data_IF_020925732616
#
_entry.id   IF_020925732616
#
_cell.length_a   1.000
_cell.length_b   1.000
_cell.length_c   1.000
_cell.angle_alpha   90.00
_cell.angle_beta   90.00
_cell.angle_gamma   90.00
#
_symmetry.space_group_name_H-M   'P 1'
#
loop_
_entity.id
_entity.type
_entity.pdbx_description
1 polymer ?
#
# COMPACT_ATOMS: atom_id res chain seq x y z
N UNK A 1 -44.06 10.06 8.58
CA UNK A 1 -44.43 11.24 7.13
C UNK A 1 -43.99 10.30 5.85
N UNK A 2 -44.38 10.90 4.68
CA UNK A 2 -43.78 9.66 3.55
C UNK A 2 -42.61 10.41 3.39
N UNK A 3 -41.82 9.34 2.99
CA UNK A 3 -40.09 9.97 2.31
C UNK A 3 -39.45 10.13 3.49
N UNK A 4 -39.55 9.84 4.77
CA UNK A 4 -38.99 10.10 5.93
C UNK A 4 -37.42 9.28 5.91
N UNK A 5 -36.42 9.33 6.33
CA UNK A 5 -35.08 8.38 5.99
C UNK A 5 -34.78 8.79 7.55
N UNK A 6 -34.36 7.58 7.73
CA UNK A 6 -33.72 7.37 9.46
C UNK A 6 -32.51 6.59 9.32
N UNK A 7 -31.48 7.18 9.82
CA UNK A 7 -29.82 6.58 10.38
C UNK A 7 -30.18 5.62 11.41
N UNK A 8 -29.58 4.56 10.98
CA UNK A 8 -29.35 3.31 12.48
C UNK A 8 -28.04 3.27 12.43
N UNK A 9 -27.40 3.65 13.36
CA UNK A 9 -26.05 3.48 13.89
C UNK A 9 -25.38 1.98 14.14
N UNK A 10 -25.22 0.87 13.77
CA UNK A 10 -24.69 -0.06 14.13
C UNK A 10 -22.92 -0.03 14.86
N UNK A 11 -23.02 -0.14 15.99
CA UNK A 11 -21.64 -0.55 16.46
C UNK A 11 -20.85 -1.66 16.72
N UNK A 12 -19.49 -1.71 16.55
CA UNK A 12 -19.28 -3.14 16.56
C UNK A 12 -17.97 -3.44 17.32
N UNK A 13 -17.81 -4.29 18.48
CA UNK A 13 -16.69 -4.61 19.32
C UNK A 13 -16.22 -5.79 19.63
N UNK A 14 -15.13 -6.00 19.90
CA UNK A 14 -14.65 -7.46 19.99
C UNK A 14 -13.55 -7.21 20.62
N UNK A 15 -12.60 -8.30 21.38
CA UNK A 15 -11.30 -8.22 22.03
C UNK A 15 -10.91 -9.47 21.23
N UNK A 16 -11.49 -10.05 20.69
CA UNK A 16 -10.96 -11.75 19.73
C UNK A 16 -10.72 -10.83 18.20
N UNK A 17 -9.72 -11.38 17.86
CA UNK A 17 -9.24 -11.19 16.27
C UNK A 17 -9.92 -12.39 15.48
N UNK A 18 -10.87 -11.95 14.51
CA UNK A 18 -11.75 -13.55 14.12
C UNK A 18 -12.41 -12.26 12.87
N UNK A 19 -13.58 -13.58 12.13
CA UNK A 19 -14.01 -12.57 11.26
C UNK A 19 -15.67 -12.75 11.83
N UNK A 20 -16.41 -11.65 11.76
CA UNK A 20 -17.77 -11.90 12.61
C UNK A 20 -19.17 -11.45 11.37
N UNK A 21 -20.07 -12.73 11.42
CA UNK A 21 -21.05 -12.20 10.86
C UNK A 21 -22.43 -11.49 11.39
N UNK A 22 -23.14 -11.57 11.00
CA UNK A 22 -24.40 -11.23 11.94
C UNK A 22 -25.88 -10.41 10.70
N UNK A 23 -26.94 -10.14 11.45
CA UNK A 23 -28.16 -10.19 10.89
C UNK A 23 -28.97 -9.00 11.59
N UNK A 24 -29.12 -7.87 10.53
CA UNK A 24 -30.39 -6.72 11.24
C UNK A 24 -31.19 -7.43 10.41
N UNK A 25 -32.40 -7.41 11.54
CA UNK A 25 -33.53 -7.63 10.91
C UNK A 25 -34.05 -6.01 10.81
N UNK A 26 -35.00 -6.03 9.91
CA UNK A 26 -35.80 -4.88 9.88
C UNK A 26 -37.80 -5.24 9.62
N UNK A 27 -38.47 -4.81 10.82
CA UNK A 27 -39.91 -5.12 10.38
C UNK A 27 -40.25 -3.49 10.79
N UNK A 28 -41.30 -3.55 9.87
CA UNK A 28 -41.82 -2.20 9.80
C UNK A 28 -43.45 -2.75 8.62
N UNK A 29 -44.28 -1.49 9.09
CA UNK A 29 -45.69 -1.83 8.17
C UNK A 29 -45.67 -1.90 6.44
N UNK A 30 -44.40 -1.41 5.75
CA UNK A 30 -43.78 -1.44 4.77
C UNK A 30 -43.42 -2.86 3.99
N UNK A 31 -43.22 -3.97 4.91
CA UNK A 31 -42.62 -5.48 5.34
C UNK A 31 -41.06 -5.36 5.93
N UNK A 32 -40.53 -7.12 5.52
CA UNK A 32 -40.02 -6.75 6.28
C UNK A 32 -38.42 -7.65 5.74
N UNK A 33 -37.31 -7.03 6.08
CA UNK A 33 -36.02 -7.19 5.18
C UNK A 33 -34.57 -7.58 6.51
N UNK A 34 -33.98 -8.02 5.51
CA UNK A 34 -32.73 -8.15 6.14
C UNK A 34 -31.52 -8.36 5.46
N UNK A 35 -30.62 -7.17 6.36
CA UNK A 35 -29.27 -6.99 5.87
C UNK A 35 -28.32 -8.02 7.05
N UNK A 36 -27.33 -7.92 5.85
CA UNK A 36 -26.47 -9.02 6.54
C UNK A 36 -25.03 -7.91 6.77
N UNK A 37 -24.18 -7.47 8.24
CA UNK A 37 -23.74 -7.28 8.60
C UNK A 37 -22.54 -8.03 8.28
N UNK A 38 -20.98 -8.16 8.27
CA UNK A 38 -19.81 -8.15 8.13
C UNK A 38 -19.16 -7.43 9.10
N UNK A 39 -18.20 -8.17 9.96
CA UNK A 39 -16.62 -7.38 10.62
C UNK A 39 -16.11 -7.93 10.66
N UNK A 40 -14.60 -7.39 10.76
CA UNK A 40 -13.35 -7.94 11.03
C UNK A 40 -12.37 -7.18 11.96
N UNK A 41 -11.75 -8.11 13.16
CA UNK A 41 -10.89 -7.27 14.09
C UNK A 41 -9.55 -7.68 14.10
N UNK A 42 -8.30 -6.74 14.17
CA UNK A 42 -7.43 -7.38 13.79
C UNK A 42 -6.28 -7.31 15.03
N UNK A 43 -5.54 -8.20 14.99
CA UNK A 43 -4.22 -7.25 16.31
C UNK A 43 -4.09 -5.61 16.44
N UNK A 44 -4.16 -5.52 18.22
CA UNK A 44 -3.49 -4.35 18.34
C UNK A 44 -2.62 -3.74 17.57
N UNK A 45 -1.51 -4.26 17.32
CA UNK A 45 -0.12 -4.42 16.43
C UNK A 45 -0.35 -4.20 15.22
N UNK A 46 -1.53 -4.48 14.53
CA UNK A 46 -1.45 -4.13 13.24
C UNK A 46 -1.89 -2.50 12.68
N UNK A 47 -1.02 -2.63 11.59
CA UNK A 47 -0.89 -1.69 10.36
C UNK A 47 -2.09 -1.48 9.40
N UNK A 48 -2.79 -0.60 9.34
CA UNK A 48 -3.94 -0.43 8.23
C UNK A 48 -3.66 1.18 7.31
N UNK A 49 -3.62 0.81 6.19
CA UNK A 49 -3.90 1.85 5.50
C UNK A 49 -4.80 1.56 4.26
N UNK A 50 -6.38 2.09 4.24
CA UNK A 50 -7.01 2.53 3.80
C UNK A 50 -7.24 3.98 2.72
N UNK A 51 -6.22 4.72 2.98
CA UNK A 51 -5.80 6.12 2.31
C UNK A 51 -6.82 6.74 2.66
N UNK A 52 -8.06 6.89 2.97
CA UNK A 52 -9.50 7.39 2.70
C UNK A 52 -9.27 9.23 3.45
N UNK A 53 -8.08 9.02 4.54
CA UNK A 53 -7.80 10.35 5.25
C UNK A 53 -6.84 11.48 4.80
N UNK A 54 -6.12 10.55 3.24
CA UNK A 54 -5.06 11.27 3.08
C UNK A 54 -5.18 11.96 1.65
N UNK A 55 -4.20 12.82 1.74
CA UNK A 55 -4.66 13.25 0.32
C UNK A 55 -2.65 13.22 -0.29
N UNK A 56 -2.05 12.77 0.88
CA UNK A 56 -0.63 12.31 0.02
C UNK A 56 -0.47 11.15 0.69
N UNK A 57 0.63 9.58 0.29
CA UNK A 57 1.16 9.10 0.92
C UNK A 57 2.31 9.90 2.69
N UNK A 58 1.27 8.52 3.84
CA UNK A 58 2.12 8.84 4.79
C UNK A 58 4.05 8.93 4.62
N UNK A 59 4.61 9.50 5.42
CA UNK A 59 5.78 9.88 5.90
C UNK A 59 7.06 8.51 6.32
N UNK A 60 6.07 7.41 6.85
CA UNK A 60 6.13 5.76 6.91
C UNK A 60 6.43 5.28 5.71
N UNK A 61 5.70 5.51 4.14
CA UNK A 61 5.74 4.98 2.91
C UNK A 61 7.25 5.30 2.50
N UNK A 62 7.78 4.96 1.54
CA UNK A 62 8.96 5.64 0.77
C UNK A 62 8.99 5.12 -0.95
N UNK A 63 8.88 6.25 -1.64
CA UNK A 63 8.91 6.52 -2.57
C UNK A 63 10.44 6.63 -3.57
N UNK A 64 10.87 5.50 -4.21
CA UNK A 64 12.04 5.49 -4.93
C UNK A 64 11.37 6.17 -6.37
N UNK A 65 11.97 6.89 -6.66
CA UNK A 65 11.62 7.47 -7.82
C UNK A 65 12.69 6.80 -9.34
N UNK A 66 11.62 6.56 -10.30
CA UNK A 66 12.60 6.04 -11.64
C UNK A 66 12.46 6.58 -12.51
N UNK A 67 11.65 8.31 -12.67
CA UNK A 67 11.84 8.68 -13.76
C UNK A 67 11.26 10.15 -13.00
N UNK A 68 11.64 11.44 -14.24
CA UNK A 68 11.07 12.87 -13.40
C UNK A 68 9.87 13.42 -13.30
N UNK A 69 8.61 12.19 -13.23
CA UNK A 69 7.60 12.33 -13.32
C UNK A 69 7.31 11.64 -11.73
N UNK A 70 5.98 12.03 -11.08
CA UNK A 70 5.81 11.44 -10.04
C UNK A 70 4.34 10.40 -10.89
N UNK A 71 4.93 9.08 -10.40
CA UNK A 71 3.89 8.01 -11.33
C UNK A 71 2.35 7.35 -9.91
N UNK A 72 2.55 8.01 -9.15
CA UNK A 72 1.36 7.47 -7.99
C UNK A 72 0.89 8.67 -7.69
N UNK A 73 -0.37 9.05 -7.16
CA UNK A 73 -1.34 9.33 -6.46
C UNK A 73 -2.23 9.29 -5.57
N UNK A 74 -2.77 9.74 -4.52
CA UNK A 74 -4.04 9.61 -3.64
C UNK A 74 -5.37 9.77 -4.05
N UNK A 75 -6.22 8.88 -5.17
CA UNK A 75 -7.44 9.22 -5.87
C UNK A 75 -8.43 9.28 -5.10
N UNK A 76 -9.53 10.34 -5.22
CA UNK A 76 -9.95 10.66 -4.35
C UNK A 76 -11.53 9.45 -4.37
N UNK A 77 -12.02 8.77 -5.51
CA UNK A 77 -12.93 8.12 -5.92
C UNK A 77 -13.45 6.88 -6.30
N UNK A 78 -12.00 6.69 -6.59
CA UNK A 78 -11.37 5.03 -6.87
C UNK A 78 -11.74 4.14 -6.21
N UNK A 79 -11.27 4.20 -4.69
CA UNK A 79 -11.05 2.40 -3.65
C UNK A 79 -12.44 1.86 -3.84
N UNK A 80 -12.28 1.23 -2.66
CA UNK A 80 -13.41 -0.19 -2.30
C UNK A 80 -14.35 1.07 -2.49
N UNK A 81 -15.41 0.87 -2.63
CA UNK A 81 -16.92 1.54 -2.23
C UNK A 81 -16.99 2.47 -2.18
N UNK A 82 -16.00 3.60 -3.27
CA UNK A 82 -16.06 4.67 -3.93
C UNK A 82 -15.07 5.52 -3.34
N UNK A 83 -14.61 5.07 -2.43
CA UNK A 83 -13.85 5.48 -1.08
C UNK A 83 -11.91 6.11 -1.92
N UNK A 84 -11.18 6.54 -1.28
CA UNK A 84 -10.16 6.73 -2.06
C UNK A 84 -8.62 5.78 -1.77
N UNK A 85 -8.20 5.87 -2.85
CA UNK A 85 -6.92 4.48 -2.51
C UNK A 85 -5.91 5.33 -3.20
N UNK A 86 -4.60 4.24 -3.42
CA UNK A 86 -3.24 4.55 -4.05
C UNK A 86 -3.53 4.28 -5.34
N UNK A 87 -3.60 5.08 -5.96
CA UNK A 87 -3.57 5.05 -7.55
C UNK A 87 -2.03 5.11 -8.08
N UNK A 88 -1.88 4.42 -9.08
CA UNK A 88 -0.64 4.45 -9.84
C UNK A 88 -1.04 4.93 -11.41
N UNK A 89 -0.10 5.12 -12.38
CA UNK A 89 -0.19 5.88 -13.32
C UNK A 89 1.07 5.82 -14.26
N UNK A 90 1.16 5.09 -15.79
CA UNK A 90 2.09 4.98 -16.52
C UNK A 90 2.62 6.73 -16.30
N UNK A 91 4.18 6.48 -16.79
CA UNK A 91 5.16 7.49 -16.81
C UNK A 91 4.69 8.11 -18.26
N UNK A 92 5.35 9.53 -18.80
CA UNK A 92 5.32 10.23 -19.72
C UNK A 92 5.47 8.90 -21.18
N UNK A 93 4.77 8.94 -21.82
CA UNK A 93 5.02 8.13 -23.18
C UNK A 93 4.66 6.80 -23.25
N UNK A 94 4.43 6.44 -22.14
CA UNK A 94 4.07 4.62 -21.40
C UNK A 94 5.09 4.14 -21.59
N UNK A 95 6.15 4.70 -20.58
CA UNK A 95 7.73 4.18 -20.34
C UNK A 95 7.33 3.10 -18.99
N UNK A 96 7.57 1.87 -18.73
CA UNK A 96 7.36 1.17 -17.89
C UNK A 96 8.30 1.49 -16.99
N UNK A 97 9.82 1.52 -17.26
CA UNK A 97 10.68 1.42 -16.42
C UNK A 97 11.01 3.20 -15.86
N UNK A 98 10.28 4.06 -16.11
CA UNK A 98 9.87 4.88 -15.34
C UNK A 98 8.84 5.07 -13.92
N UNK A 99 8.32 3.67 -14.44
CA UNK A 99 6.81 3.94 -12.60
C UNK A 99 8.16 3.49 -11.01
N UNK A 100 7.09 4.74 -10.07
CA UNK A 100 7.87 4.76 -9.47
C UNK A 100 7.13 3.77 -8.29
N UNK A 101 8.83 3.05 -7.57
CA UNK A 101 8.45 2.01 -6.67
C UNK A 101 8.19 2.60 -5.19
N UNK A 102 7.02 2.13 -4.68
CA UNK A 102 6.42 2.52 -3.44
C UNK A 102 6.36 1.53 -2.51
N UNK A 103 7.50 1.40 -1.54
CA UNK A 103 7.64 0.77 -0.37
C UNK A 103 6.35 0.76 0.74
N UNK A 104 6.15 0.22 1.23
CA UNK A 104 5.10 0.14 2.85
C UNK A 104 6.31 0.65 4.11
N UNK A 105 5.29 0.57 5.26
CA UNK A 105 5.94 1.05 6.36
C UNK A 105 7.23 -1.04 6.42
N UNK A 106 7.91 -0.78 7.65
CA UNK A 106 8.50 -2.08 8.12
C UNK A 106 7.30 -3.00 8.80
N UNK A 107 7.28 -4.14 8.34
CA UNK A 107 6.31 -4.99 8.13
C UNK A 107 6.73 -5.90 8.53
N UNK A 108 5.95 -6.79 9.40
CA UNK A 108 6.01 -8.86 9.26
C UNK A 108 4.71 -9.44 9.62
N UNK A 109 4.40 -10.82 9.33
CA UNK A 109 3.66 -12.08 9.55
C UNK A 109 2.51 -11.64 8.14
N UNK A 110 1.55 -11.52 8.13
CA UNK A 110 0.25 -11.71 7.27
C UNK A 110 0.09 -10.34 6.94
N UNK A 111 -0.13 -10.31 6.01
CA UNK A 111 -0.24 -8.87 4.99
C UNK A 111 -1.42 -9.19 3.83
N UNK A 112 -2.06 -8.18 3.73
CA UNK A 112 -3.83 -8.35 2.80
C UNK A 112 -3.77 -6.95 2.31
N UNK A 113 -3.78 -6.77 0.65
CA UNK A 113 -4.58 -5.46 0.09
C UNK A 113 -5.49 -5.74 -1.17
N UNK A 114 -5.76 -5.21 -1.38
CA UNK A 114 -7.14 -5.06 -2.61
C UNK A 114 -6.35 -4.52 -3.48
N UNK A 115 -6.18 -4.99 -4.63
CA UNK A 115 -6.20 -3.82 -5.86
C UNK A 115 -7.35 -3.97 -6.89
N UNK A 116 -7.23 -3.31 -7.50
CA UNK A 116 -8.25 -2.98 -8.95
C UNK A 116 -7.41 -2.30 -10.21
N UNK A 117 -7.03 -3.39 -11.11
CA UNK A 117 -6.80 -2.54 -12.46
C UNK A 117 -7.61 -0.95 -13.28
N UNK A 118 -7.21 -0.19 -14.12
CA UNK A 118 -8.33 0.74 -14.33
C UNK A 118 -8.81 0.50 -15.55
N UNK A 119 -8.35 -0.13 -16.53
CA UNK A 119 -9.14 -0.84 -17.58
C UNK A 119 -8.23 -0.95 -18.79
N UNK A 120 -6.91 -0.57 -18.64
CA UNK A 120 -6.09 -1.00 -20.23
C UNK A 120 -5.70 -2.37 -19.69
N UNK A 121 -5.29 -2.59 -21.21
CA UNK A 121 -4.69 -3.94 -21.34
C UNK A 121 -3.15 -4.38 -21.20
N UNK A 122 -2.79 -3.35 -20.66
CA UNK A 122 -1.13 -3.12 -20.19
C UNK A 122 -1.75 -3.07 -18.73
N UNK A 123 -2.62 -2.71 -18.08
CA UNK A 123 -2.76 -2.31 -16.39
C UNK A 123 -2.07 -3.51 -15.93
N UNK A 124 -0.99 -3.49 -14.67
CA UNK A 124 -0.53 -4.24 -14.12
C UNK A 124 0.13 -4.08 -12.31
N UNK A 125 -0.32 -4.49 -11.84
CA UNK A 125 0.63 -4.69 -10.82
C UNK A 125 1.53 -5.54 -10.46
N UNK A 126 3.00 -4.89 -9.48
CA UNK A 126 3.93 -5.76 -9.49
C UNK A 126 4.40 -5.51 -7.81
N UNK A 127 3.94 -6.65 -7.26
CA UNK A 127 4.37 -6.45 -6.04
C UNK A 127 5.45 -7.78 -4.97
N UNK A 128 6.30 -6.82 -4.31
CA UNK A 128 7.83 -7.88 -4.31
C UNK A 128 7.64 -7.81 -2.40
N UNK A 129 8.14 -8.74 -1.88
CA UNK A 129 8.37 -8.69 -0.58
C UNK A 129 10.02 -8.00 -0.61
N UNK A 130 10.54 -7.22 0.57
CA UNK A 130 11.82 -6.52 0.07
C UNK A 130 12.36 -6.91 1.73
N UNK A 131 12.91 -8.26 1.49
CA UNK A 131 13.60 -8.03 3.23
C UNK A 131 14.92 -7.06 3.81
N UNK A 132 15.50 -6.97 4.83
CA UNK A 132 16.18 -5.84 5.33
C UNK A 132 17.64 -5.98 4.80
N UNK A 133 17.94 -6.95 4.14
CA UNK A 133 18.86 -7.12 3.18
C UNK A 133 19.11 -6.86 1.64
N UNK A 134 17.62 -6.70 1.11
CA UNK A 134 17.18 -5.97 -0.05
C UNK A 134 17.03 -7.25 -1.09
N UNK A 135 17.14 -8.08 -0.47
CA UNK A 135 16.49 -9.44 -1.30
C UNK A 135 14.77 -9.19 -1.38
N UNK A 136 14.70 -9.47 -2.69
CA UNK A 136 13.20 -9.47 -3.72
C UNK A 136 13.00 -10.76 -4.07
N UNK A 137 11.82 -10.92 -2.96
CA UNK A 137 10.58 -11.65 -3.88
C UNK A 137 9.11 -11.82 -4.05
N UNK A 138 8.78 -12.10 -5.40
CA UNK A 138 7.83 -11.98 -5.94
C UNK A 138 6.52 -12.48 -5.09
N UNK A 139 5.45 -11.43 -5.28
CA UNK A 139 4.26 -11.91 -4.62
C UNK A 139 3.33 -12.30 -5.86
N UNK A 140 2.59 -12.93 -5.64
CA UNK A 140 1.34 -13.90 -6.97
C UNK A 140 0.42 -12.73 -6.30
N UNK A 141 0.24 -12.00 -7.10
CA UNK A 141 -1.32 -11.05 -7.22
C UNK A 141 -2.32 -11.53 -8.12
N UNK A 142 -1.55 -12.72 -9.05
CA UNK A 142 -2.94 -12.92 -10.37
C UNK A 142 -3.23 -12.15 -11.23
N UNK A 143 -4.04 -12.38 -12.03
CA UNK A 143 -4.20 -11.25 -13.23
C UNK A 143 -5.18 -9.93 -12.60
N UNK A 144 -6.01 -10.18 -11.72
CA UNK A 144 -6.69 -9.06 -11.66
C UNK A 144 -7.77 -8.32 -12.60
N UNK A 145 -8.26 -7.49 -11.88
CA UNK A 145 -9.76 -7.62 -12.83
C UNK A 145 -9.57 -5.93 -13.23
N UNK A 146 -10.78 -5.06 -13.79
CA UNK A 146 -11.28 -3.58 -14.26
C UNK A 146 -12.01 -3.57 -13.15
N UNK A 147 -13.52 -4.86 -13.41
CA UNK A 147 -14.48 -4.69 -12.72
C UNK A 147 -14.49 -4.72 -11.50
N UNK A 148 -13.80 -5.78 -10.51
CA UNK A 148 -13.84 -5.97 -9.05
C UNK A 148 -12.78 -6.06 -8.77
N UNK A 149 -13.12 -5.76 -7.79
CA UNK A 149 -11.55 -5.77 -6.86
C UNK A 149 -10.98 -6.93 -6.15
N UNK A 150 -9.55 -7.36 -6.52
CA UNK A 150 -8.95 -8.38 -5.94
C UNK A 150 -8.29 -8.34 -4.93
N UNK A 151 -8.58 -9.35 -3.96
CA UNK A 151 -7.86 -8.90 -2.71
C UNK A 151 -6.60 -10.10 -2.61
N UNK A 152 -5.38 -9.90 -2.55
CA UNK A 152 -4.12 -10.62 -2.00
C UNK A 152 -3.61 -10.41 -0.68
N UNK A 153 -3.64 -11.84 -0.47
CA UNK A 153 -3.34 -12.41 0.72
C UNK A 153 -1.55 -12.88 0.73
N UNK A 154 -0.65 -12.71 1.50
CA UNK A 154 0.75 -12.63 1.58
C UNK A 154 0.97 -13.20 3.13
N UNK A 155 0.95 -14.95 3.56
CA UNK A 155 0.96 -14.96 5.03
C UNK A 155 2.42 -15.22 5.69
N UNK A 156 3.56 -14.98 5.09
CA UNK A 156 4.89 -15.35 5.72
C UNK A 156 6.14 -13.84 5.26
N UNK A 157 5.17 -12.67 5.76
CA UNK A 157 6.29 -11.91 5.76
C UNK A 157 7.29 -11.77 6.20
N UNK A 158 8.98 -12.23 6.64
CA UNK A 158 9.77 -11.87 7.39
C UNK A 158 9.55 -10.78 7.73
N UNK A 159 10.47 -10.82 9.42
CA UNK A 159 10.59 -9.53 10.23
C UNK A 159 11.88 -8.83 9.85
N UNK A 160 11.53 -7.35 9.44
CA UNK A 160 12.29 -6.28 8.88
C UNK A 160 11.94 -5.64 7.30
N UNK A 161 11.08 -6.54 7.21
CA UNK A 161 10.39 -6.60 5.11
C UNK A 161 9.73 -5.36 5.34
N UNK A 162 9.53 -5.34 3.83
CA UNK A 162 8.48 -4.45 3.66
C UNK A 162 8.05 -4.75 2.19
N UNK A 163 6.76 -4.21 1.69
CA UNK A 163 5.69 -4.64 0.37
C UNK A 163 6.18 -3.61 -0.63
N UNK A 164 6.54 -3.86 -1.79
CA UNK A 164 7.17 -2.91 -2.75
C UNK A 164 6.36 -2.66 -3.87
N UNK A 165 5.53 -1.82 -3.86
CA UNK A 165 4.73 -1.77 -5.40
C UNK A 165 5.07 -1.09 -6.38
N UNK A 166 4.85 -1.86 -7.63
CA UNK A 166 5.37 -0.65 -8.69
C UNK A 166 3.89 -1.07 -9.85
N UNK A 167 3.03 0.29 -9.75
CA UNK A 167 1.64 0.49 -10.16
C UNK A 167 1.25 0.90 -11.59
N UNK A 168 1.61 0.49 -12.49
CA UNK A 168 0.99 0.57 -13.90
C UNK A 168 -0.37 0.64 -14.11
N UNK A 169 -1.13 2.03 -13.92
CA UNK A 169 -2.46 1.99 -13.87
C UNK A 169 -3.25 0.83 -13.62
N UNK A 170 -3.35 1.20 -12.21
CA UNK A 170 -3.84 -0.10 -10.89
C UNK A 170 -3.73 1.38 -9.76
N UNK A 171 -4.52 0.79 -8.76
CA UNK A 171 -5.66 1.08 -7.39
C UNK A 171 -5.28 -0.04 -6.49
N UNK A 172 -4.91 0.78 -5.71
CA UNK A 172 -4.54 -0.06 -4.35
C UNK A 172 -5.02 0.81 -3.20
N UNK A 173 -5.96 -0.71 -2.41
CA UNK A 173 -6.92 -0.37 -0.82
C UNK A 173 -6.79 -1.18 0.03
N UNK A 174 -7.19 -0.87 1.10
CA UNK A 174 -7.37 -1.32 2.06
C UNK A 174 -6.05 -2.25 2.66
N UNK A 175 -4.53 -1.80 2.29
CA UNK A 175 -3.69 -2.58 3.08
C UNK A 175 -3.47 -2.74 4.64
N UNK A 176 -3.51 -3.73 4.56
CA UNK A 176 -3.35 -4.41 6.11
C UNK A 176 -2.12 -5.48 6.46
N UNK A 177 -1.30 -5.15 7.67
CA UNK A 177 0.00 -5.67 7.83
C UNK A 177 -0.40 -6.03 8.86
N UNK A 178 -0.22 -7.82 9.98
CA UNK A 178 -0.74 -7.84 11.38
C UNK A 178 0.13 -7.77 11.93
N UNK A 179 1.32 -7.45 11.57
CA UNK A 179 2.21 -6.89 12.85
C UNK A 179 2.89 -5.44 11.96
N UNK A 180 3.07 -4.53 12.54
CA UNK A 180 3.70 -3.53 12.34
C UNK A 180 5.04 -3.60 13.52
N UNK A 181 6.43 -3.68 12.40
CA UNK A 181 7.30 -3.08 13.14
C UNK A 181 7.98 -1.37 13.83
N UNK A 182 7.65 -1.10 14.91
CA UNK A 182 8.13 0.40 14.94
C UNK A 182 9.97 0.24 15.45
N UNK A 183 10.31 0.63 14.25
CA UNK A 183 12.06 1.10 14.07
C UNK A 183 12.36 2.06 15.04
N UNK A 184 12.72 2.36 15.97
CA UNK A 184 12.77 3.12 17.34
C UNK A 184 14.02 3.69 16.71
N UNK A 185 15.00 3.41 16.02
CA UNK A 185 16.19 3.83 15.39
C UNK A 185 16.76 3.67 14.53
N UNK A 186 15.98 4.42 12.71
CA UNK A 186 16.83 3.86 11.78
C UNK A 186 16.71 5.04 10.88
N UNK A 187 18.17 4.49 9.91
CA UNK A 187 18.71 5.51 8.92
C UNK A 187 18.13 4.76 7.41
N UNK A 188 18.28 5.38 6.86
CA UNK A 188 17.70 4.89 5.55
C UNK A 188 18.83 5.93 4.72
N UNK A 189 19.25 5.13 3.86
CA UNK A 189 20.45 5.77 2.55
C UNK A 189 19.58 5.89 1.59
N UNK A 190 19.39 7.06 0.94
CA UNK A 190 18.66 6.71 -0.56
C UNK A 190 19.56 7.57 -1.86
N UNK A 191 19.95 6.51 -2.45
CA UNK A 191 20.61 6.84 -3.32
C UNK A 191 19.93 8.30 -4.16
N UNK A 192 20.47 9.52 -4.51
CA UNK A 192 19.74 10.59 -5.33
C UNK A 192 19.76 10.05 -6.70
N UNK A 193 20.32 9.65 -7.75
CA UNK A 193 20.76 9.93 -8.84
C UNK A 193 19.26 8.83 -9.07
N UNK A 194 19.06 7.91 -8.47
CA UNK A 194 18.06 6.94 -9.11
C UNK A 194 16.97 6.96 -8.21
N UNK A 195 17.25 7.99 -6.66
CA UNK A 195 16.52 7.71 -5.63
C UNK A 195 16.06 6.02 -5.10
N UNK A 196 16.88 5.13 -5.41
CA UNK A 196 16.54 3.83 -5.03
C UNK A 196 17.18 3.69 -3.67
N UNK A 197 16.46 2.90 -2.91
CA UNK A 197 16.99 2.82 -1.59
C UNK A 197 18.44 1.03 -2.02
N UNK A 198 19.17 1.44 -1.30
CA UNK A 198 20.36 0.86 -1.42
C UNK A 198 20.82 0.62 -0.44
N UNK A 199 21.19 -0.52 0.05
CA UNK A 199 22.20 -1.71 0.91
C UNK A 199 23.53 -1.34 0.85
N UNK A 200 24.13 -0.78 0.00
CA UNK A 200 25.29 -0.67 -0.67
C UNK A 200 25.42 0.07 -1.80
N UNK A 201 26.55 1.19 -1.18
CA UNK A 201 26.71 1.73 -2.83
C UNK A 201 28.68 1.58 -2.69
N UNK A 202 29.17 1.49 -4.23
CA UNK A 202 30.01 1.54 -4.97
C UNK A 202 30.71 2.62 -5.11
N UNK A 203 31.70 3.26 -4.57
CA UNK A 203 32.35 4.30 -5.10
C UNK A 203 33.20 4.12 -6.31
N UNK A 204 33.31 4.32 -7.30
CA UNK A 204 34.70 4.47 -8.34
C UNK A 204 35.33 5.49 -8.36
N UNK A 205 36.75 5.10 -8.16
CA UNK A 205 37.11 6.17 -7.71
C UNK A 205 38.15 5.62 -8.95
N UNK A 206 38.03 6.24 -10.63
CA UNK A 206 38.77 6.50 -11.64
C UNK A 206 40.48 6.26 -11.21
N UNK A 207 41.47 6.31 -12.50
CA UNK A 207 42.50 5.81 -11.84
C UNK A 207 43.45 7.82 -12.13
N UNK A 208 42.09 8.84 -12.93
CA UNK A 208 42.44 10.01 -12.99
C UNK A 208 41.75 10.39 -11.58
N UNK A 209 42.68 11.30 -10.73
CA UNK A 209 42.74 11.86 -9.49
C UNK A 209 41.81 13.15 -9.76
N UNK A 210 41.31 13.67 -11.13
CA UNK A 210 40.85 14.94 -11.42
C UNK A 210 39.14 15.02 -11.12
N UNK A 211 38.84 14.06 -11.60
CA UNK A 211 37.28 13.89 -11.14
C UNK A 211 37.14 13.48 -9.53
N UNK A 212 36.73 14.28 -9.22
CA UNK A 212 35.70 14.58 -7.91
C UNK A 212 34.24 13.94 -7.82
N UNK A 213 34.04 12.61 -8.01
CA UNK A 213 32.89 11.83 -7.72
C UNK A 213 32.30 12.21 -6.55
N UNK A 214 31.32 13.58 -6.70
CA UNK A 214 30.35 13.60 -5.70
C UNK A 214 29.55 12.67 -5.74
N UNK A 215 29.00 11.72 -4.68
CA UNK A 215 28.03 11.27 -4.60
C UNK A 215 27.09 11.78 -3.62
N UNK A 216 26.12 12.48 -4.30
CA UNK A 216 25.21 12.70 -3.11
C UNK A 216 24.16 11.68 -2.36
N UNK A 217 24.03 12.07 -1.08
CA UNK A 217 22.69 10.92 -0.85
C UNK A 217 21.91 11.77 0.47
N UNK A 218 20.84 11.12 0.12
CA UNK A 218 19.75 11.53 1.29
C UNK A 218 20.04 10.93 2.37
N UNK A 219 19.96 11.20 4.13
CA UNK A 219 19.69 10.29 4.48
C UNK A 219 18.12 10.71 5.53
N UNK A 220 17.35 9.71 5.35
CA UNK A 220 16.10 9.56 6.27
C UNK A 220 16.34 8.78 7.62
N UNK A 221 15.46 9.56 8.42
CA UNK A 221 15.26 8.83 9.37
C UNK A 221 13.99 7.98 9.43
N UNK A 222 13.68 6.96 9.88
CA UNK A 222 12.65 5.94 9.56
C UNK A 222 11.83 5.24 10.56
N UNK A 223 13.06 5.66 11.50
CA UNK A 223 12.79 5.41 13.24
C UNK A 223 11.45 6.33 13.81
N UNK A 224 10.82 6.10 15.14
CA UNK A 224 10.23 7.13 16.32
C UNK A 224 10.82 7.07 17.02
N UNK A 225 10.85 8.45 17.60
CA UNK A 225 11.65 9.07 18.45
C UNK A 225 11.42 8.17 19.64
#
# INVERSE_FOLDING_TARGET
AFNEQKTITVNFSSAEVNSFTGKLYIDSNGGKDTITLSAETYPATAYYETFDELSKLPDEWVVVKNGNETTYSINSSKGVNGSKCLSGSIGSWGDESTIDTIFTPVISGKVTFDFKKAGGSSDAIQAYIVTADGTQTAINTGTGSSSSWTTVNVDDVPEGSRIAFTLNNVYVDNFIAFTRQEISKGIQLVKEANNRPSSWMTLYAGPDKATQNTLQFAIKNIGTQ
#
